data_IF_048013482234
#
_entry.id   IF_048013482234
#
_cell.length_a   1.000
_cell.length_b   1.000
_cell.length_c   1.000
_cell.angle_alpha   90.00
_cell.angle_beta   90.00
_cell.angle_gamma   90.00
#
_symmetry.space_group_name_H-M   'P 1'
#
loop_
_entity.id
_entity.type
_entity.pdbx_description
1 polymer ?
#
# COMPACT_ATOMS: atom_id res chain seq x y z
N UNK A 1 1.17 26.73 6.32
CA UNK A 1 0.70 25.04 6.29
C UNK A 1 -0.45 24.28 5.77
N UNK A 2 -0.53 25.18 4.50
CA UNK A 2 -1.37 24.49 3.08
C UNK A 2 -1.26 23.44 1.72
N UNK A 3 0.35 23.24 2.53
CA UNK A 3 1.08 22.25 1.50
C UNK A 3 0.81 21.36 1.85
N UNK A 4 0.65 20.42 3.12
CA UNK A 4 0.61 19.34 3.58
C UNK A 4 -0.96 18.99 3.52
N UNK A 5 -1.92 19.68 2.81
CA UNK A 5 -3.56 19.34 3.05
C UNK A 5 -3.96 18.37 2.07
N UNK A 6 -3.17 19.12 0.86
CA UNK A 6 -3.02 18.38 -0.72
C UNK A 6 -2.61 16.57 -0.39
N UNK A 7 -1.92 16.43 -0.27
CA UNK A 7 -1.66 14.79 0.04
C UNK A 7 -2.63 14.21 1.24
N UNK A 8 -3.99 14.21 0.76
CA UNK A 8 -4.40 13.05 1.76
C UNK A 8 -4.07 11.80 1.31
N UNK A 9 -2.83 11.45 2.09
CA UNK A 9 -2.50 10.05 2.02
C UNK A 9 -3.29 9.50 3.11
N UNK A 10 -4.47 8.92 1.81
CA UNK A 10 -4.91 7.40 2.92
C UNK A 10 -4.14 6.58 2.84
N UNK A 11 -3.91 6.79 4.07
CA UNK A 11 -2.97 5.34 4.61
C UNK A 11 -3.36 4.32 4.75
N UNK A 12 -3.22 3.29 4.15
CA UNK A 12 -3.92 2.07 3.98
C UNK A 12 -3.52 1.45 4.96
N UNK A 13 -4.16 1.62 6.02
CA UNK A 13 -3.54 1.23 7.60
C UNK A 13 -3.10 -0.66 7.70
N UNK A 14 -3.26 -1.66 6.53
CA UNK A 14 -3.07 -2.55 6.98
C UNK A 14 -2.65 -3.25 5.14
N UNK A 15 -2.41 -1.99 4.62
CA UNK A 15 -1.70 -2.52 3.07
C UNK A 15 -0.25 -1.86 2.66
N UNK A 16 0.54 -2.51 2.54
CA UNK A 16 1.80 -1.97 1.41
C UNK A 16 1.91 -2.27 0.21
N UNK A 17 2.10 -1.35 -0.45
CA UNK A 17 2.36 -1.67 -1.98
C UNK A 17 3.68 -1.22 -2.66
N UNK A 18 4.65 -2.09 -3.09
CA UNK A 18 5.91 -2.48 -4.30
C UNK A 18 5.87 -2.41 -5.04
N UNK A 19 5.98 -1.44 -6.13
CA UNK A 19 6.09 -1.29 -7.37
C UNK A 19 7.69 -2.06 -7.67
N UNK A 20 7.49 -2.70 -8.39
CA UNK A 20 8.76 -3.72 -9.36
C UNK A 20 8.95 -3.99 -10.40
N UNK A 21 8.97 -2.89 -11.17
CA UNK A 21 9.03 -2.82 -12.94
C UNK A 21 7.93 -2.87 -12.71
N UNK A 22 6.98 -4.17 -14.05
CA UNK A 22 6.18 -3.85 -14.13
C UNK A 22 4.72 -4.65 -13.35
N UNK A 23 5.31 -5.14 -12.37
CA UNK A 23 3.98 -5.80 -11.41
C UNK A 23 4.61 -4.71 -9.99
N UNK A 24 3.20 -4.88 -9.02
CA UNK A 24 3.02 -4.27 -7.98
C UNK A 24 2.20 -5.56 -6.87
N UNK A 25 3.73 -5.63 -5.99
CA UNK A 25 3.54 -6.25 -5.03
C UNK A 25 2.72 -6.03 -3.79
N UNK A 26 1.73 -6.20 -3.76
CA UNK A 26 1.02 -5.88 -2.46
C UNK A 26 0.73 -6.78 -1.12
N UNK A 27 1.33 -6.19 0.40
CA UNK A 27 0.99 -7.40 1.03
C UNK A 27 0.15 -7.02 1.48
N UNK A 28 -1.15 -7.39 2.37
CA UNK A 28 -1.78 -7.11 3.16
C UNK A 28 -1.76 -7.89 4.46
N UNK A 29 -2.29 -6.90 5.62
CA UNK A 29 -1.92 -7.26 6.93
C UNK A 29 -3.49 -8.19 7.10
N UNK A 30 -3.49 -9.19 7.51
CA UNK A 30 -5.17 -10.22 7.62
C UNK A 30 -5.44 -10.23 9.22
N UNK A 31 -4.83 -9.51 10.20
CA UNK A 31 -4.62 -9.83 11.41
C UNK A 31 -3.78 -10.91 11.83
N UNK A 32 -4.16 -12.12 11.61
CA UNK A 32 -3.23 -13.17 11.83
C UNK A 32 -1.88 -13.87 10.53
N UNK A 33 -1.80 -13.24 9.72
CA UNK A 33 -0.98 -13.68 8.26
C UNK A 33 -1.31 -12.30 7.51
N UNK A 34 0.19 -12.31 6.85
CA UNK A 34 0.31 -11.61 5.95
C UNK A 34 0.23 -12.14 4.59
N UNK A 35 -0.60 -11.33 3.29
CA UNK A 35 -0.94 -12.10 2.55
C UNK A 35 -0.23 -11.06 0.93
N UNK A 36 0.01 -11.64 0.44
CA UNK A 36 1.04 -11.71 -0.98
C UNK A 36 -0.12 -11.20 -2.17
N UNK A 37 -0.31 -10.47 -2.36
CA UNK A 37 -1.01 -10.19 -3.64
C UNK A 37 0.23 -9.83 -4.85
N UNK A 38 0.56 -10.16 -5.96
CA UNK A 38 0.64 -9.95 -6.74
C UNK A 38 -0.09 -9.76 -8.20
N UNK A 39 0.15 -7.86 -8.74
CA UNK A 39 -0.53 -7.46 -9.60
C UNK A 39 0.61 -7.28 -11.16
N UNK A 40 -0.03 -7.72 -11.90
CA UNK A 40 0.74 -7.25 -13.54
C UNK A 40 -0.25 -5.79 -13.76
#
# INVERSE_FOLDING_TARGET
>A
LEKLQKRKSLMQENSISYPCGNKVFIFKDAGDKFELEIKD
#
